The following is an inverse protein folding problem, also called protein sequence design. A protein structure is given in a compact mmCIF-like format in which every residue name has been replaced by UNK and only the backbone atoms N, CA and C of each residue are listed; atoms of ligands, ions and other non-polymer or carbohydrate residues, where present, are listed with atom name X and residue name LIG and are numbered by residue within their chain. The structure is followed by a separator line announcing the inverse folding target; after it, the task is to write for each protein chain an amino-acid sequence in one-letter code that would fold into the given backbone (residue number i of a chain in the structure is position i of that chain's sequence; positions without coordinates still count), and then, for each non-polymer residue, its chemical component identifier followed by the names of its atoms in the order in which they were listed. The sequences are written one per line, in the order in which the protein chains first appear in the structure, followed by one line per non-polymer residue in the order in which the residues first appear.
data_IF_330388806798
#
_entry.id   IF_330388806798
#
_cell.length_a   1.000
_cell.length_b   1.000
_cell.length_c   1.000
_cell.angle_alpha   90.00
_cell.angle_beta   90.00
_cell.angle_gamma   90.00
#
_symmetry.space_group_name_H-M   'P 1'
#
loop_
_entity.id
_entity.type
_entity.pdbx_description
1 polymer ?
#
# COMPACT_ATOMS: atom_id res chain seq x y z
N UNK A 1 -2.81 2.11 10.44
CA UNK A 1 -1.77 1.43 9.88
C UNK A 1 -0.14 1.98 10.39
N UNK A 2 0.72 2.04 11.41
CA UNK A 2 1.99 2.91 10.97
C UNK A 2 2.46 2.18 10.10
N UNK A 3 3.40 3.46 9.51
CA UNK A 3 4.24 3.45 8.24
C UNK A 3 5.81 4.59 9.07
N UNK A 4 6.66 3.90 8.64
CA UNK A 4 7.95 4.99 9.26
C UNK A 4 7.74 6.01 8.11
N UNK A 5 7.82 7.29 8.85
CA UNK A 5 8.15 8.31 8.31
C UNK A 5 9.67 8.30 7.21
N UNK A 6 10.06 8.22 5.70
CA UNK A 6 10.71 8.21 4.86
C UNK A 6 11.58 9.64 4.25
N UNK A 7 10.91 10.27 4.28
CA UNK A 7 11.26 11.71 3.49
C UNK A 7 9.91 12.79 3.82
N UNK A 8 10.50 14.52 3.40
CA UNK A 8 9.12 15.45 3.83
C UNK A 8 9.15 16.31 2.63
N UNK A 9 8.22 17.09 2.14
CA UNK A 9 7.87 17.75 1.19
C UNK A 9 7.08 18.95 1.76
N UNK A 10 6.87 19.92 0.77
CA UNK A 10 5.88 20.98 1.33
C UNK A 10 5.29 21.38 -0.02
N UNK A 11 4.30 21.21 0.12
CA UNK A 11 3.08 21.57 -0.82
C UNK A 11 3.22 23.21 -1.30
N UNK A 12 2.71 23.31 -2.72
CA UNK A 12 2.30 24.81 -2.93
C UNK A 12 1.90 25.55 -2.02
N UNK A 13 1.48 25.74 -0.86
CA UNK A 13 1.28 26.25 0.08
C UNK A 13 2.14 27.03 1.31
N UNK A 14 2.59 25.83 1.04
CA UNK A 14 4.00 25.70 2.04
C UNK A 14 3.44 25.18 3.51
N UNK A 15 2.26 23.96 3.02
CA UNK A 15 2.67 23.06 4.39
C UNK A 15 3.26 21.71 4.07
N UNK A 16 3.85 21.06 5.19
CA UNK A 16 4.22 20.22 5.65
C UNK A 16 3.91 18.55 5.36
N UNK A 17 4.40 18.57 4.19
CA UNK A 17 4.04 16.83 3.75
C UNK A 17 5.12 15.42 4.36
N UNK A 18 4.76 14.51 5.00
CA UNK A 18 5.81 13.66 5.58
C UNK A 18 5.25 12.12 4.28
N UNK A 19 6.26 11.57 3.96
CA UNK A 19 6.39 10.85 3.28
C UNK A 19 6.06 9.70 3.85
N UNK A 20 5.28 8.37 3.31
CA UNK A 20 5.73 7.38 4.59
C UNK A 20 6.44 6.16 3.80
N UNK A 21 6.49 5.46 4.13
CA UNK A 21 7.45 3.84 3.82
C UNK A 21 6.43 3.07 2.62
N UNK A 22 4.96 3.48 3.09
CA UNK A 22 4.27 3.16 1.76
C UNK A 22 3.68 3.49 0.37
N UNK A 23 4.54 4.94 0.80
CA UNK A 23 4.58 5.58 -0.47
C UNK A 23 3.63 6.76 -0.35
N UNK A 24 2.30 6.75 0.63
CA UNK A 24 1.40 7.82 1.07
C UNK A 24 1.82 8.73 1.46
N UNK A 25 1.82 9.91 0.95
CA UNK A 25 1.48 11.45 1.27
C UNK A 25 0.53 11.52 2.19
N UNK A 26 1.34 12.82 3.82
CA UNK A 26 0.41 12.68 4.47
C UNK A 26 0.69 14.16 5.17
N UNK A 27 -0.18 14.98 4.84
CA UNK A 27 0.07 16.32 5.99
C UNK A 27 0.45 16.12 7.51
N UNK A 28 1.45 17.11 7.73
CA UNK A 28 1.44 16.88 9.11
C UNK A 28 1.78 18.13 9.62
N UNK A 29 0.73 19.30 9.77
CA UNK A 29 1.11 20.58 10.37
C UNK A 29 0.51 20.70 11.46
N UNK A 30 1.37 21.72 11.62
CA UNK A 30 1.31 21.91 13.13
C UNK A 30 0.28 23.85 13.65
N UNK A 31 -0.52 22.96 14.29
CA UNK A 31 -1.53 24.21 14.09
C UNK A 31 -2.54 24.39 15.45
N UNK A 32 -1.12 24.85 16.79
CA UNK A 32 -1.92 24.89 17.95
C UNK A 32 -3.26 25.59 18.14
N UNK A 33 -4.35 25.44 18.58
CA UNK A 33 -3.69 24.30 19.85
C UNK A 33 -4.63 22.60 19.17
N UNK A 34 -4.79 22.61 17.93
CA UNK A 34 -5.74 21.78 17.83
C UNK A 34 -4.88 20.70 17.20
N UNK A 35 -3.67 20.93 16.80
CA UNK A 35 -2.99 20.06 16.14
C UNK A 35 -1.05 20.75 16.57
N UNK A 36 -0.94 19.68 17.51
CA UNK A 36 0.16 19.73 18.27
C UNK A 36 1.97 19.35 17.96
N UNK A 37 2.45 19.53 16.74
CA UNK A 37 3.81 19.18 16.25
C UNK A 37 4.80 20.16 15.67
N UNK A 38 5.70 20.34 16.77
CA UNK A 38 6.60 21.54 16.78
C UNK A 38 7.26 21.37 16.07
N UNK A 39 7.83 19.36 16.17
CA UNK A 39 8.81 19.10 15.25
C UNK A 39 8.90 19.44 13.40
N UNK A 40 7.40 19.76 13.23
CA UNK A 40 7.08 20.31 11.82
C UNK A 40 7.78 21.91 11.66
N UNK A 41 8.43 22.39 12.41
CA UNK A 41 8.25 24.21 12.15
C UNK A 41 9.80 24.24 11.39
N UNK A 42 10.81 23.51 11.51
CA UNK A 42 11.86 23.30 11.16
C UNK A 42 12.26 21.87 10.52
N UNK A 43 13.56 21.97 9.40
CA UNK A 43 14.44 20.80 8.80
C UNK A 43 14.86 19.68 10.07
N UNK A 44 15.45 20.78 10.95
CA UNK A 44 16.07 19.90 12.13
C UNK A 44 15.05 19.02 12.85
N UNK A 45 13.98 19.16 13.51
CA UNK A 45 12.81 18.77 13.36
C UNK A 45 12.34 17.75 12.90
N UNK A 46 11.67 17.83 11.41
CA UNK A 46 11.46 16.81 10.63
C UNK A 46 12.57 15.83 10.51
N UNK A 47 13.80 16.02 10.55
CA UNK A 47 14.63 15.38 9.68
C UNK A 47 14.78 14.29 11.73
N UNK A 48 14.53 14.85 12.74
CA UNK A 48 14.25 14.19 13.43
C UNK A 48 13.24 12.85 14.11
N UNK A 49 12.46 13.18 12.70
CA UNK A 49 11.22 12.52 12.92
C UNK A 49 11.45 11.18 11.57
N UNK A 50 12.07 11.31 11.20
CA UNK A 50 12.53 10.10 10.03
C UNK A 50 12.51 8.89 10.91
N UNK A 51 11.94 7.93 10.48
CA UNK A 51 11.75 6.49 10.50
C UNK A 51 11.18 6.23 12.07
N UNK A 52 10.41 7.39 12.75
CA UNK A 52 9.44 7.26 13.44
C UNK A 52 8.30 6.67 12.46
N UNK A 53 7.14 6.14 13.27
CA UNK A 53 5.52 5.86 12.19
C UNK A 53 4.71 7.09 12.37
N UNK A 54 4.00 6.91 11.56
CA UNK A 54 2.69 7.70 11.47
C UNK A 54 1.46 6.92 11.30
N UNK A 55 0.37 7.14 11.79
CA UNK A 55 -1.07 6.00 11.07
C UNK A 55 -1.33 6.48 9.82
N UNK A 56 -0.86 5.71 8.96
CA UNK A 56 -1.43 5.64 7.40
C UNK A 56 -3.06 4.75 7.46
N UNK A 57 -4.06 6.25 6.96
CA UNK A 57 -5.77 5.80 7.02
C UNK A 57 -5.64 5.51 5.48
N UNK A 58 -5.06 5.51 4.29
CA UNK A 58 -5.36 5.01 3.00
C UNK A 58 -4.67 3.61 3.15
N UNK A 59 -3.58 3.35 3.90
CA UNK A 59 -3.29 2.00 3.93
C UNK A 59 -4.67 1.30 4.69
N UNK A 60 -5.32 1.44 6.06
CA UNK A 60 -6.39 0.60 6.48
C UNK A 60 -7.27 0.48 5.20
N UNK A 61 -7.40 1.65 4.46
CA UNK A 61 -8.59 1.74 3.43
C UNK A 61 -8.26 0.76 2.46
N UNK A 62 -7.01 0.21 2.15
CA UNK A 62 -6.37 -0.28 1.03
C UNK A 62 -6.90 0.16 -0.11
N UNK A 63 -6.14 1.62 -0.24
CA UNK A 63 -6.10 2.62 -1.19
C UNK A 63 -4.49 2.07 -1.53
N UNK A 64 -4.26 2.27 -2.63
CA UNK A 64 -2.69 2.21 -3.40
C UNK A 64 -2.82 3.90 -4.02
N UNK A 65 -1.17 4.74 -3.88
CA UNK A 65 -1.07 5.82 -3.61
C UNK A 65 -1.08 5.83 -5.56
N UNK A 66 -1.99 7.08 -5.65
CA UNK A 66 -2.32 7.44 -7.05
C UNK A 66 -1.39 7.72 -8.21
N UNK A 67 0.07 7.87 -7.59
CA UNK A 67 1.37 8.31 -8.73
C UNK A 67 1.84 6.75 -8.70
N UNK A 68 1.69 5.72 -8.24
CA UNK A 68 2.51 4.38 -8.26
C UNK A 68 2.35 4.08 -9.65
N UNK A 69 3.17 3.74 -9.75
CA UNK A 69 3.58 2.90 -11.87
C UNK A 69 2.98 1.13 -11.64
N UNK A 70 2.78 0.53 -12.68
CA UNK A 70 2.73 -0.64 -12.64
C UNK A 70 4.17 -1.26 -13.44
N UNK A 71 5.05 -1.98 -12.73
CA UNK A 71 6.17 -2.23 -13.53
C UNK A 71 6.31 -3.66 -13.69
N UNK A 72 4.89 -4.53 -13.19
CA UNK A 72 5.53 -6.04 -13.52
C UNK A 72 4.19 -6.58 -13.29
N UNK A 73 3.29 -7.96 -14.05
CA UNK A 73 2.85 -8.27 -14.39
C UNK A 73 2.42 -9.85 -13.99
N UNK A 74 2.22 -10.90 -13.74
CA UNK A 74 2.15 -12.02 -13.67
C UNK A 74 1.34 -12.82 -14.93
N UNK A 75 2.10 -13.72 -14.91
CA UNK A 75 0.84 -14.46 -15.93
C UNK A 75 -0.46 -15.31 -15.35
N UNK A 76 -1.31 -14.95 -16.35
CA UNK A 76 -2.74 -15.61 -15.96
C UNK A 76 -2.61 -16.93 -14.85
N UNK A 77 -3.23 -17.16 -14.04
CA UNK A 77 -3.55 -18.18 -12.98
C UNK A 77 -5.38 -18.93 -13.02
N UNK A 78 -4.82 -20.35 -12.61
CA UNK A 78 -5.85 -20.67 -12.75
C UNK A 78 -6.38 -21.78 -11.58
N UNK A 79 -7.39 -21.82 -10.77
CA UNK A 79 -7.89 -22.76 -9.94
C UNK A 79 -6.45 -23.55 -9.84
N UNK A 80 -5.74 -24.49 -10.91
CA UNK A 80 -5.39 -25.58 -10.67
C UNK A 80 -3.40 -25.37 -10.86
N UNK A 81 -3.27 -23.80 -11.40
CA UNK A 81 -2.07 -23.19 -11.68
C UNK A 81 -1.37 -22.17 -10.55
N UNK A 82 -2.64 -21.62 -9.28
CA UNK A 82 -2.12 -21.30 -8.48
C UNK A 82 -0.99 -20.95 -7.71
N UNK A 83 0.11 -21.01 -7.48
CA UNK A 83 1.03 -21.25 -6.68
C UNK A 83 1.10 -21.01 -5.54
N UNK A 84 1.21 -22.10 -4.68
CA UNK A 84 1.33 -22.79 -3.36
C UNK A 84 1.37 -21.53 -2.61
N UNK A 85 2.27 -20.48 -2.44
CA UNK A 85 3.18 -19.36 -2.36
C UNK A 85 1.58 -18.21 -1.96
N UNK A 86 1.17 -18.34 -3.14
CA UNK A 86 -0.25 -17.48 -3.05
C UNK A 86 -0.94 -18.07 -2.19
N UNK A 87 -1.83 -19.20 -1.86
CA UNK A 87 -2.30 -19.68 -0.99
C UNK A 87 -1.69 -19.88 0.10
N UNK A 88 -0.59 -18.96 0.66
CA UNK A 88 -0.03 -18.91 2.38
C UNK A 88 -0.18 -17.65 2.17
N UNK A 89 0.27 -17.60 3.37
CA UNK A 89 0.37 -15.99 4.32
C UNK A 89 1.61 -15.97 3.51
N UNK A 90 1.95 -14.60 3.04
CA UNK A 90 3.15 -13.97 2.41
C UNK A 90 2.60 -12.27 2.04
N UNK A 91 3.50 -11.80 1.85
CA UNK A 91 3.64 -10.33 1.99
C UNK A 91 4.57 -9.36 0.63
N UNK A 92 4.43 -8.58 0.41
CA UNK A 92 4.94 -7.94 -0.79
C UNK A 92 6.32 -7.21 0.02
N UNK A 93 7.39 -6.42 -0.52
CA UNK A 93 8.28 -6.16 0.22
C UNK A 93 7.47 -4.28 0.45
N UNK A 94 8.37 -3.65 0.99
CA UNK A 94 8.12 -2.07 1.13
C UNK A 94 8.08 -1.34 0.35
N UNK A 95 7.35 -0.54 -0.18
CA UNK A 95 6.94 0.47 -1.07
C UNK A 95 6.66 -0.66 -2.28
N UNK A 96 5.85 -1.72 -2.03
CA UNK A 96 5.97 -2.49 -3.35
C UNK A 96 4.68 -3.04 -3.07
N UNK A 97 3.51 -2.17 -3.76
CA UNK A 97 2.12 -2.75 -3.72
C UNK A 97 1.92 -3.98 -4.95
N UNK A 98 0.65 -4.35 -4.94
CA UNK A 98 0.02 -5.12 -6.05
C UNK A 98 -1.54 -5.36 -5.96
N UNK A 99 -2.15 -5.07 -7.44
CA UNK A 99 -3.56 -5.69 -7.89
C UNK A 99 -3.85 -6.84 -7.95
N UNK A 100 -4.93 -7.50 -7.38
CA UNK A 100 -5.37 -8.72 -7.42
C UNK A 100 -6.56 -8.98 -8.52
N UNK A 101 -6.15 -8.58 -10.02
CA UNK A 101 -7.74 -8.40 -10.83
C UNK A 101 -8.19 -9.62 -11.21
N UNK A 102 -8.62 -10.01 -11.08
CA UNK A 102 -9.92 -11.40 -11.47
C UNK A 102 -10.58 -11.07 -13.02
N UNK A 103 -10.37 -12.07 -14.17
CA UNK A 103 -11.20 -12.09 -15.08
C UNK A 103 -12.30 -12.75 -15.37
N UNK A 104 -12.14 -14.02 -14.82
CA UNK A 104 -13.45 -14.94 -14.46
C UNK A 104 -13.62 -15.65 -13.16
N UNK A 105 -14.60 -15.99 -12.60
CA UNK A 105 -14.64 -16.90 -11.49
C UNK A 105 -14.38 -15.89 -10.35
N UNK A 106 -14.26 -16.70 -9.08
CA UNK A 106 -13.88 -16.00 -7.93
C UNK A 106 -13.05 -16.58 -7.16
N UNK A 107 -12.21 -15.34 -6.24
CA UNK A 107 -11.08 -15.53 -5.42
C UNK A 107 -11.45 -15.33 -4.09
N UNK A 108 -11.22 -15.94 -3.23
CA UNK A 108 -11.31 -14.95 -1.44
C UNK A 108 -10.03 -14.59 -1.52
N UNK A 109 -10.11 -13.50 -1.24
CA UNK A 109 -8.49 -12.77 -0.42
C UNK A 109 -9.01 -12.54 1.00
N UNK A 110 -8.04 -12.55 1.65
CA UNK A 110 -7.35 -12.60 3.11
C UNK A 110 -6.38 -11.80 3.42
N UNK A 111 -6.77 -10.98 4.48
CA UNK A 111 -5.52 -10.23 5.11
C UNK A 111 -5.90 -10.65 7.08
N UNK A 112 -5.33 -11.75 7.44
CA UNK A 112 -5.98 -12.56 8.70
C UNK A 112 -5.57 -11.34 9.97
N UNK A 113 -4.50 -10.81 9.49
CA UNK A 113 -4.03 -9.59 10.46
C UNK A 113 -5.59 -8.45 11.08
N UNK A 114 -5.77 -8.12 9.81
CA UNK A 114 -6.96 -7.15 10.25
C UNK A 114 -8.26 -7.86 9.90
N UNK A 115 -8.35 -9.24 9.96
CA UNK A 115 -9.63 -9.70 10.17
C UNK A 115 -10.69 -9.29 8.83
N UNK A 116 -9.40 -9.26 7.76
CA UNK A 116 -10.61 -8.96 6.20
C UNK A 116 -10.61 -10.00 5.26
N UNK A 117 -11.84 -10.31 5.42
CA UNK A 117 -12.28 -11.71 4.09
C UNK A 117 -13.21 -11.23 3.16
N UNK A 118 -12.43 -11.56 1.89
CA UNK A 118 -13.58 -10.53 1.01
C UNK A 118 -13.45 -11.30 -0.83
N UNK A 119 -14.61 -11.94 -1.47
CA UNK A 119 -14.59 -12.48 -2.65
C UNK A 119 -13.97 -11.68 -3.64
N UNK A 120 -13.48 -11.59 -4.23
CA UNK A 120 -12.82 -10.74 -5.24
C UNK A 120 -13.21 -11.11 -6.82
N UNK A 121 -13.78 -10.48 -7.71
CA UNK A 121 -14.73 -11.00 -9.19
C UNK A 121 -14.36 -10.03 -10.27
N UNK A 122 -14.82 -10.06 -11.38
CA UNK A 122 -14.65 -9.18 -12.36
C UNK A 122 -14.58 -7.58 -12.13
N UNK A 123 -15.41 -7.33 -11.55
CA UNK A 123 -15.82 -6.11 -10.90
C UNK A 123 -15.44 -5.48 -9.50
N UNK A 124 -14.41 -6.31 -9.11
CA UNK A 124 -13.79 -6.29 -7.39
C UNK A 124 -12.46 -6.54 -7.11
N UNK A 125 -11.64 -5.33 -7.40
CA UNK A 125 -10.03 -5.88 -7.63
C UNK A 125 -9.91 -5.81 -6.20
N UNK A 126 -8.73 -7.12 -5.92
CA UNK A 126 -8.48 -7.03 -4.71
C UNK A 126 -6.86 -6.27 -4.51
N UNK A 127 -6.82 -4.92 -3.52
CA UNK A 127 -5.42 -4.53 -3.11
C UNK A 127 -4.56 -5.46 -2.22
N UNK A 128 -3.45 -5.20 -2.54
CA UNK A 128 -2.30 -5.76 -1.43
C UNK A 128 -1.37 -4.60 -1.25
N UNK A 129 -1.35 -4.21 0.43
CA UNK A 129 -0.71 -3.20 1.66
C UNK A 129 0.66 -4.14 1.10
N UNK A 130 1.57 -3.17 0.99
CA UNK A 130 2.75 -3.63 1.57
C UNK A 130 3.16 -4.42 2.99
N UNK A 131 4.21 -5.32 2.87
CA UNK A 131 4.51 -5.71 4.63
C UNK A 131 3.33 -6.35 4.79
N UNK A 132 1.93 -6.17 4.43
CA UNK A 132 1.33 -6.90 5.35
C UNK A 132 1.09 -8.27 4.80
N UNK A 133 0.84 -9.44 5.96
CA UNK A 133 0.22 -10.79 5.02
C UNK A 133 -0.96 -10.76 4.37
N UNK A 134 -1.42 -11.62 3.35
CA UNK A 134 -2.13 -11.99 3.31
C UNK A 134 -2.20 -13.73 2.30
N UNK A 135 -3.16 -13.52 1.62
CA UNK A 135 -3.40 -15.03 0.90
C UNK A 135 -4.62 -15.07 -0.13
N UNK A 136 -5.31 -15.77 -0.86
CA UNK A 136 -6.04 -15.76 -1.52
C UNK A 136 -6.45 -17.55 -1.88
N UNK A 137 -7.25 -17.72 -2.34
CA UNK A 137 -7.94 -19.13 -2.34
C UNK A 137 -9.29 -19.09 -3.12
N UNK A 138 -8.57 -19.92 -4.66
CA UNK A 138 -9.96 -20.10 -5.36
C UNK A 138 -11.19 -20.56 -5.04
N UNK A 139 -12.22 -19.99 -5.53
CA UNK A 139 -13.53 -20.38 -4.96
C UNK A 139 -14.35 -21.40 -6.19
N UNK A 140 -13.59 -21.72 -7.17
CA UNK A 140 -14.04 -23.04 -8.13
C UNK A 140 -13.19 -22.00 -9.28
N UNK A 141 -13.95 -22.61 -10.74
CA UNK A 141 -13.00 -22.29 -11.82
C UNK A 141 -12.80 -20.64 -11.48
N UNK A 142 -11.50 -20.44 -11.50
CA UNK A 142 -11.13 -18.90 -11.81
C UNK A 142 -9.91 -18.64 -13.02
N UNK A 143 -10.09 -17.17 -13.26
CA UNK A 143 -9.04 -16.42 -14.03
C UNK A 143 -8.59 -15.26 -13.49
N UNK A 144 -7.11 -15.11 -13.06
CA UNK A 144 -6.50 -13.98 -12.88
C UNK A 144 -5.30 -14.14 -12.72
N UNK A 145 -5.01 -12.47 -12.59
CA UNK A 145 -3.42 -12.08 -12.39
C UNK A 145 -3.14 -11.10 -11.59
N UNK A 146 -1.81 -11.27 -11.02
CA UNK A 146 -1.17 -9.97 -10.15
C UNK A 146 -0.52 -8.92 -10.96
N UNK A 147 -0.60 -7.60 -10.82
CA UNK A 147 0.26 -6.56 -10.93
C UNK A 147 0.85 -5.97 -9.61
N UNK A 148 2.00 -6.04 -9.74
CA UNK A 148 2.89 -4.93 -8.75
C UNK A 148 3.11 -3.61 -9.18
N UNK A 149 3.18 -2.59 -8.26
CA UNK A 149 3.17 -0.98 -8.30
C UNK A 149 4.12 -0.89 -7.46
N UNK A 150 5.11 0.20 -7.68
CA UNK A 150 5.94 0.72 -7.01
C UNK A 150 5.94 2.39 -7.51
N UNK A 151 6.90 3.27 -6.66
CA UNK A 151 6.64 4.76 -7.10
C UNK A 151 7.50 4.68 -8.31
N UNK A 152 7.30 5.65 -9.05
CA UNK A 152 8.36 6.21 -10.28
C UNK A 152 9.47 5.99 -10.12
N UNK A 153 10.58 5.86 -10.57
CA UNK A 153 12.11 6.35 -10.52
C UNK A 153 11.64 7.81 -10.29
N UNK A 154 12.23 8.58 -9.71
CA UNK A 154 12.92 9.52 -9.51
C UNK A 154 13.66 9.47 -10.19
N UNK A 155 13.63 10.21 -11.79
CA UNK A 155 15.36 10.74 -12.42
C UNK A 155 15.68 11.73 -11.47
N UNK A 156 17.06 11.13 -11.52
CA UNK A 156 18.18 11.73 -10.56
C UNK A 156 18.12 13.30 -10.65
N UNK A 157 18.01 13.65 -9.80
CA UNK A 157 18.34 15.57 -9.79
C UNK A 157 19.84 15.29 -9.85
#
# INVERSE_FOLDING_TARGET
MERAITGFEVDSEGDPIAILSCGHPQHVRHNPPFINRPWVTDEQGRNSMLGKTLNCVRCEKFELPDDFIAYKRTSEFTEESVPAALRKDHSTKTGVWAKINVEEGRLRYRVPALGVETELFPDKIGIVVPEVLHNVEPLGPVRFFVEFYRAPDRDGQ
#
